data_IF_601372679290
#
_entry.id   IF_601372679290
#
_cell.length_a   1.000
_cell.length_b   1.000
_cell.length_c   1.000
_cell.angle_alpha   90.00
_cell.angle_beta   90.00
_cell.angle_gamma   90.00
#
_symmetry.space_group_name_H-M   'P 1'
#
loop_
_entity.id
_entity.type
_entity.pdbx_description
1 polymer ?
#
# COMPACT_ATOMS: atom_id res chain seq x y z
N UNK A 1 2.93 -10.40 -6.98
CA UNK A 1 3.75 -9.35 -7.59
C UNK A 1 3.77 -7.82 -6.93
N UNK A 2 5.29 -7.98 -6.86
CA UNK A 2 5.58 -6.57 -5.77
C UNK A 2 6.17 -5.50 -6.89
N UNK A 3 5.85 -3.90 -6.53
CA UNK A 3 6.67 -3.05 -7.72
C UNK A 3 7.39 -2.18 -6.57
N UNK A 4 8.85 -2.02 -7.04
CA UNK A 4 9.58 -1.29 -6.24
C UNK A 4 10.30 -0.35 -7.40
N UNK A 5 9.86 0.96 -7.04
CA UNK A 5 10.23 2.14 -8.35
C UNK A 5 10.09 1.90 -9.76
N UNK A 6 8.49 1.81 -9.94
CA UNK A 6 8.24 0.98 -11.17
C UNK A 6 8.57 -0.43 -11.98
N UNK A 7 9.68 -1.20 -11.56
CA UNK A 7 9.65 -2.56 -11.40
C UNK A 7 9.38 -3.33 -10.55
N UNK A 8 8.63 -4.26 -12.08
CA UNK A 8 7.82 -5.30 -11.83
C UNK A 8 8.37 -6.62 -11.36
N UNK A 9 8.45 -6.79 -9.55
CA UNK A 9 9.53 -7.90 -9.08
C UNK A 9 8.64 -9.14 -8.93
N UNK A 10 9.18 -9.97 -10.08
CA UNK A 10 8.58 -11.74 -10.24
C UNK A 10 9.07 -12.36 -9.49
N UNK A 11 7.83 -13.03 -8.46
CA UNK A 11 8.91 -13.80 -6.89
C UNK A 11 8.77 -15.49 -7.43
N UNK A 12 8.61 -16.47 -8.10
CA UNK A 12 8.05 -17.35 -8.46
C UNK A 12 7.79 -18.62 -7.71
N UNK A 13 9.08 -18.36 -6.79
CA UNK A 13 9.09 -19.97 -5.76
C UNK A 13 8.26 -19.12 -4.58
N UNK A 14 7.46 -18.36 -3.94
CA UNK A 14 7.53 -17.80 -2.94
C UNK A 14 6.13 -18.65 -2.50
N UNK A 15 5.78 -19.31 -2.80
CA UNK A 15 4.56 -20.21 -2.23
C UNK A 15 5.45 -21.35 -2.29
N UNK A 16 6.59 -22.25 -2.49
CA UNK A 16 7.85 -23.11 -2.48
C UNK A 16 8.36 -23.41 -1.34
N UNK A 17 8.07 -24.22 -0.36
CA UNK A 17 8.60 -24.46 0.56
C UNK A 17 9.93 -25.06 0.50
N UNK A 18 10.75 -24.42 1.37
CA UNK A 18 12.44 -24.28 1.40
C UNK A 18 13.19 -26.23 1.34
N UNK A 19 12.50 -26.85 2.16
CA UNK A 19 12.68 -28.14 1.96
C UNK A 19 12.23 -28.86 0.24
N UNK A 20 11.50 -28.39 0.01
CA UNK A 20 10.86 -28.76 -1.26
C UNK A 20 12.05 -28.84 -2.54
N UNK A 21 12.52 -27.34 -2.59
CA UNK A 21 13.77 -26.71 -3.14
C UNK A 21 14.78 -27.95 -3.06
N UNK A 22 14.98 -28.25 -1.78
CA UNK A 22 16.33 -28.65 -1.24
C UNK A 22 16.10 -30.26 -1.84
N UNK A 23 15.03 -30.56 -1.80
CA UNK A 23 14.94 -32.28 -2.51
C UNK A 23 15.35 -31.61 -3.83
N UNK A 24 14.43 -31.08 -4.45
CA UNK A 24 14.86 -30.74 -6.25
C UNK A 24 16.13 -30.69 -6.45
N UNK A 25 16.99 -29.84 -5.82
CA UNK A 25 18.07 -29.75 -6.20
C UNK A 25 19.59 -31.43 -5.76
N UNK A 26 19.00 -31.59 -5.03
CA UNK A 26 19.49 -33.15 -4.51
C UNK A 26 19.16 -34.22 -5.83
N UNK A 27 17.84 -34.37 -5.69
CA UNK A 27 17.30 -35.19 -6.98
C UNK A 27 17.80 -35.52 -8.06
N UNK A 28 18.39 -33.67 -8.75
CA UNK A 28 19.01 -33.40 -10.03
C UNK A 28 19.99 -33.33 -9.84
N UNK A 29 20.96 -33.41 -8.73
CA UNK A 29 22.41 -33.26 -8.75
C UNK A 29 22.92 -31.82 -9.23
N UNK A 30 22.04 -30.74 -8.80
CA UNK A 30 22.27 -29.23 -9.21
C UNK A 30 23.64 -28.45 -8.21
N UNK A 31 24.70 -28.01 -8.71
CA UNK A 31 25.31 -27.42 -7.93
C UNK A 31 25.00 -25.90 -7.31
N UNK A 32 24.88 -25.41 -6.19
CA UNK A 32 24.61 -24.44 -5.73
C UNK A 32 25.50 -23.31 -4.77
N UNK A 33 25.81 -22.29 -4.36
CA UNK A 33 26.52 -21.59 -3.45
C UNK A 33 25.76 -21.48 -2.01
N UNK A 34 26.30 -22.03 -0.90
CA UNK A 34 25.75 -21.23 0.26
C UNK A 34 26.26 -20.14 0.37
N UNK A 35 25.27 -18.64 0.58
CA UNK A 35 25.88 -17.43 1.17
C UNK A 35 25.31 -17.41 2.05
N UNK A 36 26.93 -17.19 3.14
CA UNK A 36 27.21 -17.57 4.62
C UNK A 36 26.07 -15.73 5.30
N UNK A 37 26.13 -15.20 4.25
CA UNK A 37 25.04 -13.95 4.60
C UNK A 37 23.84 -14.37 5.41
N UNK A 38 23.24 -15.24 4.88
CA UNK A 38 22.02 -16.25 5.01
C UNK A 38 21.98 -16.50 6.49
N UNK A 39 23.24 -16.88 6.98
CA UNK A 39 23.62 -17.42 8.43
C UNK A 39 23.46 -16.73 9.70
N UNK A 40 23.92 -15.23 9.42
CA UNK A 40 24.07 -13.74 9.84
C UNK A 40 22.73 -13.31 10.46
N UNK A 41 22.59 -13.91 11.94
CA UNK A 41 21.14 -13.02 12.77
C UNK A 41 21.67 -11.50 13.01
N UNK A 42 22.77 -11.28 13.19
CA UNK A 42 22.38 -9.36 13.28
C UNK A 42 21.36 -9.03 12.21
N UNK A 43 20.87 -9.59 11.24
CA UNK A 43 19.98 -9.35 9.96
C UNK A 43 18.61 -9.84 10.67
N UNK A 44 17.50 -9.01 10.67
CA UNK A 44 16.70 -9.33 11.87
C UNK A 44 15.77 -10.57 10.96
N UNK A 45 15.58 -10.09 9.65
CA UNK A 45 15.36 -11.30 8.28
C UNK A 45 15.79 -12.86 9.16
N UNK A 46 16.82 -12.89 9.22
CA UNK A 46 17.43 -14.40 9.73
C UNK A 46 17.14 -14.51 10.94
N UNK A 47 17.42 -13.66 11.68
CA UNK A 47 16.99 -14.03 12.83
C UNK A 47 15.62 -14.63 13.40
N UNK A 48 14.85 -14.01 12.49
CA UNK A 48 13.11 -14.24 12.85
C UNK A 48 13.15 -15.48 11.98
N UNK A 49 13.82 -16.05 10.99
CA UNK A 49 13.54 -17.11 10.77
C UNK A 49 14.35 -18.13 10.79
N UNK A 50 15.75 -18.22 11.76
CA UNK A 50 16.46 -19.51 12.62
C UNK A 50 16.25 -19.22 13.81
N UNK A 51 15.33 -18.34 14.77
CA UNK A 51 15.06 -18.26 15.84
C UNK A 51 13.66 -18.53 16.26
N UNK A 52 13.58 -17.17 15.86
CA UNK A 52 11.33 -17.41 15.82
C UNK A 52 10.70 -18.09 15.49
N UNK A 53 10.69 -18.27 14.31
CA UNK A 53 9.09 -18.89 13.45
C UNK A 53 9.89 -20.46 14.44
N UNK A 54 11.00 -20.73 14.25
CA UNK A 54 11.17 -22.54 14.92
C UNK A 54 10.38 -22.48 16.42
N UNK A 55 10.73 -21.73 17.03
CA UNK A 55 10.43 -21.40 18.17
C UNK A 55 8.44 -20.88 18.16
N UNK A 56 8.02 -20.24 17.17
CA UNK A 56 6.56 -20.21 17.15
C UNK A 56 5.99 -21.53 16.89
N UNK A 57 6.52 -22.51 15.89
CA UNK A 57 6.28 -23.55 15.64
C UNK A 57 5.95 -24.74 16.57
N UNK A 58 7.35 -24.69 17.21
CA UNK A 58 7.23 -25.58 18.27
C UNK A 58 5.49 -25.62 19.62
N UNK A 59 5.60 -24.41 19.61
CA UNK A 59 4.53 -24.57 20.53
C UNK A 59 3.20 -24.49 20.19
N UNK A 60 3.13 -24.00 18.64
CA UNK A 60 1.73 -23.62 17.86
C UNK A 60 1.93 -23.93 16.40
N UNK A 61 1.92 -25.46 15.85
CA UNK A 61 2.47 -25.96 14.98
C UNK A 61 1.45 -25.66 14.12
N UNK A 62 0.46 -24.82 13.77
CA UNK A 62 -0.33 -24.03 12.82
C UNK A 62 -0.34 -22.79 12.73
N UNK A 63 0.57 -22.15 13.59
CA UNK A 63 0.60 -20.24 13.62
C UNK A 63 1.09 -20.02 12.20
N UNK A 64 2.09 -20.53 11.53
CA UNK A 64 2.70 -20.24 10.22
C UNK A 64 1.65 -20.31 9.51
N UNK A 65 1.03 -21.30 9.08
CA UNK A 65 0.26 -21.50 8.15
C UNK A 65 -1.04 -20.34 8.26
N UNK A 66 -1.55 -20.24 9.55
CA UNK A 66 -2.41 -19.07 9.70
C UNK A 66 -2.11 -17.74 9.21
N UNK A 67 -0.62 -17.33 9.92
CA UNK A 67 -0.39 -16.04 9.27
C UNK A 67 -0.23 -16.19 7.75
N UNK A 68 0.16 -17.08 7.19
CA UNK A 68 0.26 -16.98 5.39
C UNK A 68 -0.96 -17.07 4.83
N UNK A 69 -2.19 -17.59 5.46
CA UNK A 69 -3.51 -17.69 4.68
C UNK A 69 -4.26 -16.13 5.32
N UNK A 70 -3.59 -15.60 6.62
CA UNK A 70 -3.93 -14.37 6.98
C UNK A 70 -3.68 -12.84 5.87
N UNK A 71 -2.54 -13.55 5.11
CA UNK A 71 -1.65 -12.46 4.70
C UNK A 71 -2.31 -12.88 3.18
N UNK A 72 -2.82 -13.33 2.46
CA UNK A 72 -3.47 -14.02 1.52
C UNK A 72 -4.92 -13.61 1.67
N UNK A 73 -5.49 -14.06 2.26
CA UNK A 73 -6.79 -12.76 2.42
C UNK A 73 -6.64 -11.77 2.68
N UNK A 74 -5.77 -10.88 3.41
CA UNK A 74 -5.38 -9.77 3.24
C UNK A 74 -5.47 -8.86 2.03
N UNK A 75 -4.33 -9.68 1.64
CA UNK A 75 -3.96 -9.25 -0.40
C UNK A 75 -5.23 -9.18 -0.55
N UNK A 76 -6.14 -10.15 -1.28
CA UNK A 76 -7.32 -10.39 -1.64
C UNK A 76 -8.36 -8.99 -1.62
N UNK A 77 -8.20 -8.54 0.22
CA UNK A 77 -9.12 -7.59 0.57
C UNK A 77 -8.66 -6.18 0.11
N UNK A 78 -7.36 -6.48 -0.01
CA UNK A 78 -6.62 -4.97 -0.46
C UNK A 78 -7.10 -4.62 -2.67
N UNK A 79 -7.29 -5.71 -2.91
CA UNK A 79 -7.49 -5.98 -4.49
C UNK A 79 -8.67 -5.69 -4.71
N UNK A 80 -9.61 -6.34 -3.95
CA UNK A 80 -10.79 -5.89 -4.45
C UNK A 80 -11.16 -4.43 -3.67
N UNK A 81 -10.55 -4.06 -2.61
CA UNK A 81 -10.94 -2.50 -2.04
C UNK A 81 -10.30 -1.59 -3.45
N UNK A 82 -9.16 -2.16 -4.25
CA UNK A 82 -8.57 -1.33 -4.97
C UNK A 82 -9.39 -1.16 -5.92
N UNK A 83 -10.41 -2.18 -6.92
CA UNK A 83 -10.63 -2.39 -7.76
C UNK A 83 -12.47 -1.40 -7.48
N UNK A 84 -12.46 -1.33 -6.16
CA UNK A 84 -14.27 -1.01 -5.35
C UNK A 84 -13.73 0.75 -6.37
N UNK A 85 -12.38 1.22 -5.30
CA UNK A 85 -12.11 2.39 -5.24
C UNK A 85 -12.09 3.36 -6.65
N UNK A 86 -11.32 2.81 -7.88
CA UNK A 86 -11.08 2.87 -9.20
C UNK A 86 -12.57 3.18 -9.61
N UNK A 87 -13.66 2.05 -9.43
CA UNK A 87 -14.82 2.70 -10.05
C UNK A 87 -16.19 3.30 -9.54
N UNK A 88 -15.56 4.07 -8.17
CA UNK A 88 -15.78 4.78 -7.49
C UNK A 88 -15.32 6.19 -7.74
N UNK A 89 -13.83 6.69 -8.05
CA UNK A 89 -13.22 7.58 -8.32
C UNK A 89 -13.84 7.89 -9.97
N UNK A 90 -14.31 6.90 -10.79
CA UNK A 90 -14.44 6.98 -12.18
C UNK A 90 -16.01 7.91 -12.07
N UNK A 91 -17.00 6.90 -11.64
CA UNK A 91 -18.22 7.40 -11.09
C UNK A 91 -18.27 9.57 -10.64
N UNK A 92 -17.25 9.68 -9.95
CA UNK A 92 -16.71 10.67 -8.91
C UNK A 92 -16.10 12.13 -9.90
N UNK A 93 -15.45 11.71 -11.16
CA UNK A 93 -14.72 12.17 -12.23
C UNK A 93 -15.82 13.36 -12.81
N UNK A 94 -14.73 14.77 -12.48
CA UNK A 94 -15.44 15.91 -13.46
C UNK A 94 -13.95 16.15 -14.06
N UNK A 95 -14.07 17.88 -14.78
CA UNK A 95 -13.49 17.88 -16.10
C UNK A 95 -11.44 18.47 -15.51
N UNK A 96 -11.39 18.78 -14.25
CA UNK A 96 -10.62 18.80 -13.72
C UNK A 96 -10.08 18.21 -12.74
N UNK A 97 -10.75 16.89 -12.38
CA UNK A 97 -10.64 16.43 -10.87
C UNK A 97 -11.79 15.24 -10.31
N UNK A 98 -11.94 15.66 -8.93
CA UNK A 98 -13.04 14.66 -8.24
C UNK A 98 -14.18 16.16 -8.22
N UNK A 99 -15.32 15.83 -8.86
CA UNK A 99 -16.50 16.58 -8.32
C UNK A 99 -16.73 16.34 -6.79
N UNK A 100 -16.67 17.89 -5.97
CA UNK A 100 -16.68 17.98 -4.42
C UNK A 100 -18.02 17.79 -3.69
N UNK A 101 -19.05 18.31 -4.90
CA UNK A 101 -20.37 17.89 -4.47
C UNK A 101 -20.99 16.43 -4.30
N UNK A 102 -20.60 15.42 -5.02
CA UNK A 102 -20.64 14.44 -5.32
C UNK A 102 -19.70 14.00 -4.13
N UNK A 103 -18.75 14.13 -3.40
CA UNK A 103 -18.00 13.68 -2.55
C UNK A 103 -18.44 13.99 -1.38
N UNK A 104 -18.98 15.38 -1.13
CA UNK A 104 -20.00 15.36 0.07
C UNK A 104 -20.66 14.60 0.54
N UNK A 105 -21.59 13.92 -0.44
CA UNK A 105 -22.51 13.22 -0.43
C UNK A 105 -22.11 11.66 0.43
N UNK A 106 -20.88 11.78 0.70
CA UNK A 106 -20.45 10.32 1.21
C UNK A 106 -20.28 10.71 1.94
N UNK A 107 -19.77 9.27 3.16
CA UNK A 107 -19.40 9.87 4.53
C UNK A 107 -18.11 9.74 4.55
N UNK A 108 -17.38 10.21 5.93
CA UNK A 108 -16.03 10.64 6.08
C UNK A 108 -14.92 9.58 5.45
N UNK A 109 -15.60 8.18 6.06
CA UNK A 109 -14.60 7.23 5.69
C UNK A 109 -14.35 6.87 3.85
N UNK A 110 -15.71 6.98 3.48
CA UNK A 110 -15.51 6.63 1.96
C UNK A 110 -14.12 8.01 1.18
N UNK A 111 -14.85 9.41 1.44
CA UNK A 111 -14.07 10.23 1.30
C UNK A 111 -12.45 10.35 1.39
N UNK A 112 -12.08 9.68 2.98
CA UNK A 112 -11.14 9.33 2.88
C UNK A 112 -10.06 8.21 2.15
N UNK A 113 -11.10 7.47 1.91
CA UNK A 113 -10.30 6.29 1.36
C UNK A 113 -10.38 6.88 -0.27
N UNK A 114 -11.39 7.12 -0.75
CA UNK A 114 -11.42 7.38 -2.46
C UNK A 114 -10.75 8.76 -2.59
N UNK A 115 -10.08 9.63 -2.21
CA UNK A 115 -9.41 10.84 -1.93
C UNK A 115 -7.59 10.34 -1.61
N UNK A 116 -7.39 9.45 -0.90
CA UNK A 116 -6.08 8.64 -0.36
C UNK A 116 -5.66 7.70 -1.91
N UNK A 117 -6.60 6.74 -2.29
CA UNK A 117 -6.59 6.16 -3.92
C UNK A 117 -6.09 6.95 -4.50
N UNK A 118 -6.82 7.87 -4.91
CA UNK A 118 -6.86 8.94 -6.19
C UNK A 118 -5.35 9.57 -5.87
N UNK A 119 -4.89 9.95 -4.94
CA UNK A 119 -3.05 10.69 -4.43
C UNK A 119 -2.33 9.71 -5.20
N UNK A 120 -2.75 8.65 -4.75
CA UNK A 120 -1.73 7.77 -5.09
C UNK A 120 -1.45 7.35 -6.23
N UNK A 121 -2.58 7.05 -7.08
CA UNK A 121 -3.07 6.63 -8.54
C UNK A 121 -2.39 7.82 -9.56
N UNK A 122 -2.06 9.23 -8.84
CA UNK A 122 -2.06 10.23 -9.58
C UNK A 122 0.14 10.45 -9.28
N UNK A 123 0.43 9.62 -8.70
CA UNK A 123 1.95 9.49 -8.08
C UNK A 123 2.35 10.46 -6.56
N UNK A 124 1.45 10.75 -6.18
CA UNK A 124 1.09 11.78 -5.33
C UNK A 124 1.91 11.09 -3.56
N UNK A 125 2.60 11.77 -2.78
CA UNK A 125 2.63 11.10 -1.67
C UNK A 125 1.45 11.72 -0.59
N UNK A 126 1.37 10.11 0.14
CA UNK A 126 0.10 9.90 0.86
C UNK A 126 0.23 10.70 1.92
N UNK A 127 -1.51 11.89 2.30
CA UNK A 127 -1.26 12.93 3.39
C UNK A 127 -1.52 11.35 4.79
N UNK A 128 -0.86 12.56 5.35
CA UNK A 128 -0.46 11.39 6.78
C UNK A 128 -2.07 11.71 7.89
N UNK A 129 -2.20 11.43 9.05
CA UNK A 129 -3.07 11.50 9.97
C UNK A 129 -3.77 13.05 9.88
N UNK A 130 -2.88 13.97 10.31
CA UNK A 130 -2.98 15.20 10.94
C UNK A 130 -3.65 16.06 9.27
N UNK A 131 -2.82 16.09 7.98
CA UNK A 131 -3.62 16.05 6.71
C UNK A 131 -4.39 16.11 6.50
N UNK A 132 -5.04 14.43 6.52
CA UNK A 132 -6.20 14.11 5.85
C UNK A 132 -7.24 14.72 7.18
N UNK A 133 -7.53 15.03 8.23
CA UNK A 133 -8.08 15.82 8.97
C UNK A 133 -8.56 16.98 9.02
N UNK A 134 -6.92 17.64 8.36
CA UNK A 134 -6.74 19.11 7.65
C UNK A 134 -7.94 19.06 6.20
N UNK A 135 -7.50 18.24 5.24
CA UNK A 135 -8.24 17.99 4.04
C UNK A 135 -9.92 18.15 4.51
N UNK A 136 -10.65 17.02 5.53
CA UNK A 136 -12.10 17.15 6.16
C UNK A 136 -12.18 18.32 6.09
N UNK A 137 -11.70 18.68 7.35
CA UNK A 137 -11.75 20.16 8.00
C UNK A 137 -12.55 21.59 6.58
N UNK A 138 -11.44 21.32 6.05
CA UNK A 138 -11.63 22.86 4.51
C UNK A 138 -11.85 21.88 3.84
N UNK A 139 -12.34 21.28 3.44
CA UNK A 139 -12.70 20.92 1.58
C UNK A 139 -14.35 20.36 2.30
N UNK A 140 -14.64 20.02 3.38
CA UNK A 140 -16.31 19.31 3.34
C UNK A 140 -16.80 19.43 4.84
N UNK A 141 -16.05 20.25 6.13
CA UNK A 141 -16.81 21.18 7.03
C UNK A 141 -16.73 22.13 7.39
N UNK A 142 -16.32 23.34 6.63
CA UNK A 142 -15.88 24.42 6.80
C UNK A 142 -16.85 24.78 5.44
N UNK A 143 -17.53 26.41 5.14
CA UNK A 143 -17.64 26.88 3.92
C UNK A 143 -16.36 27.40 3.13
N UNK A 144 -16.10 26.34 1.80
CA UNK A 144 -14.84 26.43 1.21
C UNK A 144 -15.02 27.88 0.54
N UNK A 145 -14.05 28.29 0.80
CA UNK A 145 -13.48 29.68 0.00
C UNK A 145 -12.66 29.09 -1.44
N UNK A 146 -13.39 29.78 -2.70
CA UNK A 146 -12.44 29.31 -3.69
C UNK A 146 -10.93 30.15 -3.92
N UNK A 147 -10.32 29.82 -3.01
CA UNK A 147 -8.91 29.81 -2.44
C UNK A 147 -8.48 29.15 -1.16
N UNK A 148 -9.39 27.56 -1.07
CA UNK A 148 -8.95 27.12 0.18
C UNK A 148 -8.06 26.04 -0.50
N UNK A 149 -7.08 25.62 0.23
CA UNK A 149 -5.86 24.41 -0.05
C UNK A 149 -5.16 24.21 0.96
N UNK A 150 -4.87 22.39 0.62
CA UNK A 150 -3.98 22.17 1.50
C UNK A 150 -3.04 21.68 0.98
N UNK A 151 -1.31 21.62 1.29
CA UNK A 151 -0.19 20.99 0.98
C UNK A 151 0.91 20.43 2.00
N UNK A 152 0.96 19.32 0.99
CA UNK A 152 2.18 18.07 2.02
C UNK A 152 3.00 17.84 1.08
N UNK A 153 4.12 17.52 1.84
CA UNK A 153 5.33 17.05 1.48
C UNK A 153 5.73 15.05 2.34
N UNK A 154 6.64 14.65 1.88
CA UNK A 154 7.19 13.12 2.72
C UNK A 154 8.57 13.76 2.67
N UNK A 155 9.21 13.57 4.18
CA UNK A 155 10.62 13.62 4.06
C UNK A 155 11.42 12.74 3.61
N UNK A 156 11.46 11.27 2.71
CA UNK A 156 11.36 10.76 2.41
C UNK A 156 11.99 10.84 0.92
N UNK A 157 11.22 12.51 0.11
CA UNK A 157 11.27 12.78 -0.64
C UNK A 157 10.98 11.16 -2.03
N UNK A 158 10.18 10.32 -1.41
CA UNK A 158 9.97 8.84 -2.41
C UNK A 158 8.98 9.22 -3.33
N UNK A 159 7.90 10.40 -3.32
CA UNK A 159 7.13 10.21 -3.75
C UNK A 159 6.61 12.13 -4.27
N UNK A 160 6.29 12.16 -4.96
CA UNK A 160 6.23 14.28 -5.44
C UNK A 160 5.20 14.25 -4.37
N UNK A 161 5.92 15.91 -3.83
CA UNK A 161 4.55 16.68 -2.82
C UNK A 161 3.58 17.28 -3.47
N UNK A 162 2.39 17.47 -2.78
CA UNK A 162 0.72 17.04 -3.29
C UNK A 162 0.33 18.65 -2.90
N UNK A 163 -0.30 19.82 -3.68
CA UNK A 163 -1.12 20.51 -3.56
C UNK A 163 -2.47 19.99 -3.93
N UNK A 164 -3.36 19.96 -3.18
CA UNK A 164 -4.74 19.72 -3.14
C UNK A 164 -5.56 21.05 -2.88
N UNK A 165 -6.59 21.87 -3.83
CA UNK A 165 -7.06 22.88 -3.89
C UNK A 165 -8.61 23.06 -4.64
N UNK A 166 -9.68 23.44 -4.98
CA UNK A 166 -10.99 23.40 -5.23
C UNK A 166 -10.62 24.52 -6.45
N UNK A 167 -10.99 24.16 -7.39
CA UNK A 167 -11.76 24.88 -8.43
C UNK A 167 -13.12 24.75 -9.06
N UNK A 168 -13.99 25.77 -9.24
CA UNK A 168 -15.37 25.56 -10.07
C UNK A 168 -15.86 24.77 -8.66
N UNK A 169 -15.96 23.33 -9.11
CA UNK A 169 -16.91 22.38 -8.42
C UNK A 169 -15.97 20.96 -8.10
N UNK A 170 -14.63 21.16 -8.64
CA UNK A 170 -13.76 20.22 -8.64
C UNK A 170 -12.83 19.85 -7.39
N UNK A 171 -12.67 19.34 -6.92
CA UNK A 171 -10.78 18.81 -6.04
C UNK A 171 -10.22 18.56 -6.92
N UNK A 172 -8.66 19.15 -7.15
CA UNK A 172 -7.82 19.14 -7.73
C UNK A 172 -6.86 19.25 -7.15
N UNK A 173 -5.99 17.95 -7.92
CA UNK A 173 -4.44 17.90 -6.86
C UNK A 173 -3.39 18.05 -8.00
N UNK A 174 -2.29 18.69 -7.79
CA UNK A 174 -0.72 19.50 -8.90
C UNK A 174 -0.22 19.43 -7.56
N UNK A 175 1.18 19.11 -8.17
CA UNK A 175 2.44 19.11 -7.98
C UNK A 175 2.62 20.68 -7.18
N UNK A 176 3.25 21.35 -5.82
CA UNK A 176 2.73 22.87 -5.30
C UNK A 176 3.88 23.76 -6.62
#
# INVERSE_FOLDING_TARGET
MSIVDEIKVLRPMLKIEKDEIYEYVEKHNLEYIHDHSNDDEQFDRNFIRSRLIPLIGERWPAAIKKISDLSELSQQDIEFKNIFLEQRIEELRSELGLNISSLSKLSEIERTYIIRHWIKKNGFSQPNRKTQLEIEKIFFCSQTTSNSSVQWSRADNAQKSCKMFTDKKSLIIKEP
#
